data_IF_996450811762
#
_entry.id   IF_996450811762
#
_cell.length_a   1.000
_cell.length_b   1.000
_cell.length_c   1.000
_cell.angle_alpha   90.00
_cell.angle_beta   90.00
_cell.angle_gamma   90.00
#
_symmetry.space_group_name_H-M   'P 1'
#
loop_
_entity.id
_entity.type
_entity.pdbx_description
1 polymer ?
#
# COMPACT_ATOMS: atom_id res chain seq x y z
N UNK A 1 -48.92 49.51 55.81
CA UNK A 1 -49.23 49.39 56.75
C UNK A 1 -50.66 49.50 56.89
N UNK A 2 -51.34 49.38 58.04
CA UNK A 2 -52.32 48.98 58.41
C UNK A 2 -53.42 50.37 59.49
N UNK A 3 -54.19 50.45 59.69
CA UNK A 3 -54.92 51.18 61.01
C UNK A 3 -55.30 50.99 61.89
N UNK A 4 -55.48 51.37 63.20
CA UNK A 4 -56.29 50.45 64.37
C UNK A 4 -56.88 51.63 65.34
N UNK A 5 -58.15 51.78 65.46
CA UNK A 5 -58.58 52.51 65.80
C UNK A 5 -58.36 53.22 67.36
N UNK A 6 -57.42 52.80 67.99
CA UNK A 6 -56.94 53.03 69.31
C UNK A 6 -55.54 53.87 68.93
N UNK A 7 -54.48 52.82 68.43
CA UNK A 7 -53.35 53.19 67.96
C UNK A 7 -52.77 53.93 67.01
N UNK A 8 -53.83 54.15 66.11
CA UNK A 8 -53.60 54.56 64.56
C UNK A 8 -52.86 54.06 63.75
N UNK A 9 -51.84 54.26 63.14
CA UNK A 9 -51.04 53.75 61.90
C UNK A 9 -50.21 52.77 62.59
N UNK A 10 -50.32 51.39 62.05
CA UNK A 10 -49.82 50.01 62.28
C UNK A 10 -48.16 49.79 61.18
N UNK A 11 -47.11 50.10 61.13
CA UNK A 11 -46.21 49.22 60.46
C UNK A 11 -45.90 47.73 60.96
N UNK A 12 -45.76 46.96 59.34
CA UNK A 12 -46.07 45.92 59.87
C UNK A 12 -44.83 45.44 59.94
N UNK A 13 -44.62 44.57 60.49
CA UNK A 13 -43.13 43.78 60.79
C UNK A 13 -43.11 42.33 59.53
N UNK A 14 -41.80 41.63 59.75
CA UNK A 14 -41.61 40.86 58.48
C UNK A 14 -40.56 39.73 59.22
N UNK A 15 -40.04 38.76 59.16
CA UNK A 15 -38.99 37.93 59.34
C UNK A 15 -38.29 37.58 58.06
N UNK A 16 -38.99 37.56 57.10
CA UNK A 16 -38.24 38.18 55.58
C UNK A 16 -37.03 38.46 55.54
N UNK A 17 -35.86 38.18 55.21
CA UNK A 17 -34.73 38.88 54.91
C UNK A 17 -34.76 39.85 53.38
N UNK A 18 -34.34 41.07 53.31
CA UNK A 18 -34.10 41.50 52.21
C UNK A 18 -32.30 41.70 51.74
N UNK A 19 -32.30 41.48 51.08
CA UNK A 19 -33.10 41.66 49.53
C UNK A 19 -33.06 40.38 49.22
N UNK A 20 -34.73 40.09 48.59
CA UNK A 20 -35.02 38.92 48.30
C UNK A 20 -34.23 38.80 46.89
N UNK A 21 -33.40 37.93 46.52
CA UNK A 21 -32.70 37.74 45.64
C UNK A 21 -32.80 36.16 45.29
N UNK A 22 -33.09 34.87 45.32
CA UNK A 22 -33.77 33.51 45.07
C UNK A 22 -34.81 33.90 44.21
N UNK A 23 -34.58 33.73 42.56
CA UNK A 23 -35.58 33.27 41.73
C UNK A 23 -36.95 32.78 42.12
N UNK A 24 -37.87 32.90 41.29
CA UNK A 24 -39.37 32.09 41.88
C UNK A 24 -40.10 32.80 42.72
N UNK A 25 -41.22 32.34 43.09
CA UNK A 25 -42.16 33.17 43.67
C UNK A 25 -41.88 33.24 45.61
N UNK A 26 -41.57 34.47 46.20
CA UNK A 26 -41.19 34.85 47.62
C UNK A 26 -42.94 35.03 48.24
N UNK A 27 -43.49 34.23 49.31
CA UNK A 27 -44.06 34.50 49.71
C UNK A 27 -43.97 35.59 51.39
N UNK A 28 -43.99 36.92 51.28
CA UNK A 28 -43.62 37.79 52.19
C UNK A 28 -44.90 38.06 53.19
N UNK A 29 -45.07 37.51 54.32
CA UNK A 29 -45.91 37.88 55.68
C UNK A 29 -45.63 38.93 56.27
N UNK A 30 -46.43 39.43 56.22
CA UNK A 30 -46.01 40.94 57.07
C UNK A 30 -47.03 40.69 58.39
N UNK A 31 -46.57 41.02 59.77
CA UNK A 31 -47.53 41.03 60.80
C UNK A 31 -47.85 42.31 61.93
N UNK A 32 -48.77 42.85 61.92
CA UNK A 32 -49.50 44.00 62.56
C UNK A 32 -49.89 43.63 63.69
N UNK A 33 -49.19 43.83 65.10
CA UNK A 33 -49.43 43.95 66.39
C UNK A 33 -49.32 45.15 66.50
N UNK A 34 -50.61 45.45 67.47
CA UNK A 34 -51.50 46.50 67.95
C UNK A 34 -50.55 46.50 69.14
N UNK A 35 -49.88 45.98 70.19
CA UNK A 35 -49.18 45.80 71.11
C UNK A 35 -50.09 45.68 72.34
N UNK A 36 -51.41 45.49 72.18
CA UNK A 36 -52.37 45.13 73.12
C UNK A 36 -52.68 43.51 72.91
N UNK A 37 -52.11 42.60 71.92
CA UNK A 37 -52.40 41.40 72.17
C UNK A 37 -52.96 41.03 70.56
N UNK A 38 -53.54 42.07 69.89
CA UNK A 38 -54.25 41.82 68.78
C UNK A 38 -53.13 41.64 67.49
N UNK A 39 -53.10 40.73 66.70
CA UNK A 39 -51.85 40.44 65.96
C UNK A 39 -53.15 40.50 64.54
N UNK A 40 -53.05 41.01 62.89
CA UNK A 40 -53.37 40.53 61.61
C UNK A 40 -52.50 40.44 61.01
N UNK A 41 -52.37 39.55 60.01
CA UNK A 41 -51.44 39.25 59.08
C UNK A 41 -51.97 39.72 57.13
N UNK A 42 -50.70 40.11 56.74
CA UNK A 42 -50.89 39.95 55.23
C UNK A 42 -49.97 39.55 54.17
N UNK A 43 -50.55 38.75 53.65
CA UNK A 43 -49.28 38.63 52.61
C UNK A 43 -49.01 39.58 51.33
N UNK A 44 -47.65 38.85 50.77
CA UNK A 44 -47.06 39.68 49.68
C UNK A 44 -46.35 38.63 49.03
N UNK A 45 -46.78 38.98 47.07
CA UNK A 45 -46.46 37.70 46.64
C UNK A 45 -44.90 38.63 45.91
N UNK A 46 -43.47 37.96 46.26
CA UNK A 46 -42.76 38.77 45.29
C UNK A 46 -42.59 37.74 44.47
N UNK A 47 -42.23 38.26 42.99
CA UNK A 47 -41.57 37.56 42.04
C UNK A 47 -40.38 38.05 41.08
N UNK A 48 -39.84 37.17 41.80
CA UNK A 48 -38.33 37.31 40.93
C UNK A 48 -37.93 36.03 39.30
N UNK A 49 -38.00 36.90 38.51
CA UNK A 49 -37.80 36.13 37.22
C UNK A 49 -36.64 36.22 36.73
N UNK A 50 -35.56 34.81 35.92
CA UNK A 50 -34.79 35.46 35.13
C UNK A 50 -35.90 35.84 33.74
N UNK A 51 -34.69 36.81 33.05
CA UNK A 51 -35.11 37.09 32.00
C UNK A 51 -34.08 37.64 30.88
N UNK A 52 -33.03 37.07 31.09
CA UNK A 52 -31.60 37.40 30.72
C UNK A 52 -31.36 36.22 29.70
N UNK A 53 -30.55 35.91 28.85
CA UNK A 53 -30.01 35.34 27.96
C UNK A 53 -28.88 34.74 28.01
N UNK A 54 -28.50 33.07 28.08
CA UNK A 54 -26.77 32.87 28.59
C UNK A 54 -26.07 33.33 27.26
N UNK A 55 -24.83 33.48 27.80
CA UNK A 55 -23.44 34.09 27.40
C UNK A 55 -23.35 33.62 25.70
N UNK A 56 -23.47 34.45 24.73
CA UNK A 56 -23.35 33.42 23.41
C UNK A 56 -21.82 32.84 23.52
N UNK A 57 -21.82 31.65 23.09
CA UNK A 57 -19.78 31.30 23.39
C UNK A 57 -19.20 31.92 22.09
N UNK A 58 -18.28 31.78 21.70
CA UNK A 58 -17.11 31.69 20.71
C UNK A 58 -16.61 30.48 20.54
N UNK A 59 -17.21 29.31 19.87
CA UNK A 59 -16.76 27.96 19.21
C UNK A 59 -15.52 28.06 18.59
N UNK A 60 -14.65 27.46 19.04
CA UNK A 60 -13.37 26.86 18.21
C UNK A 60 -13.83 26.15 16.75
N UNK A 61 -12.95 26.01 15.91
CA UNK A 61 -13.52 24.67 14.55
C UNK A 61 -12.83 23.70 15.03
N UNK A 62 -13.54 23.01 14.76
CA UNK A 62 -12.95 21.26 15.12
C UNK A 62 -12.45 20.83 13.69
N UNK A 63 -11.30 20.56 13.46
CA UNK A 63 -10.24 19.89 12.39
C UNK A 63 -10.32 18.11 12.56
N UNK A 64 -10.25 17.01 11.59
CA UNK A 64 -9.88 15.82 12.00
C UNK A 64 -9.51 15.43 10.08
N UNK A 65 -8.94 14.39 10.35
CA UNK A 65 -8.12 13.30 9.48
C UNK A 65 -9.22 12.49 9.14
N UNK A 66 -9.61 12.41 7.80
CA UNK A 66 -10.66 11.00 7.75
C UNK A 66 -12.12 11.00 8.38
N UNK A 67 -12.04 11.64 9.68
CA UNK A 67 -13.27 12.25 10.71
C UNK A 67 -13.02 13.23 11.67
N UNK A 68 -13.89 13.76 11.95
CA UNK A 68 -13.91 14.85 12.59
C UNK A 68 -15.15 14.42 13.82
N UNK A 69 -14.95 14.67 15.36
CA UNK A 69 -16.14 14.02 16.22
C UNK A 69 -16.20 15.68 16.77
N UNK A 70 -17.25 16.31 17.43
CA UNK A 70 -17.33 17.82 18.23
C UNK A 70 -17.93 17.24 19.57
N UNK A 71 -17.40 17.86 20.61
CA UNK A 71 -17.99 17.70 21.66
C UNK A 71 -19.14 18.52 22.30
N UNK A 72 -20.11 18.49 22.97
CA UNK A 72 -20.87 19.43 23.50
C UNK A 72 -20.30 20.45 24.27
N UNK A 73 -20.59 21.71 23.70
CA UNK A 73 -19.48 22.94 24.56
C UNK A 73 -20.42 23.21 25.66
N UNK A 74 -19.65 24.33 26.60
CA UNK A 74 -20.47 25.38 27.52
C UNK A 74 -20.72 26.52 27.42
N UNK A 75 -21.45 27.39 27.78
CA UNK A 75 -21.59 28.40 28.27
C UNK A 75 -22.12 28.97 29.15
N UNK A 76 -22.12 29.88 29.93
CA UNK A 76 -23.11 30.41 31.58
C UNK A 76 -23.69 31.36 31.21
N UNK A 77 -24.58 31.29 32.56
CA UNK A 77 -25.94 32.55 32.64
C UNK A 77 -25.71 32.78 34.14
N UNK A 78 -26.39 34.18 34.40
CA UNK A 78 -26.29 34.65 35.47
C UNK A 78 -26.65 33.87 36.78
N UNK A 79 -28.19 33.02 36.31
CA UNK A 79 -28.90 33.02 36.82
C UNK A 79 -28.88 31.48 37.81
N UNK A 80 -28.70 30.42 36.14
CA UNK A 80 -28.39 28.97 35.89
C UNK A 80 -27.16 28.73 36.39
N UNK A 81 -25.83 29.52 35.97
CA UNK A 81 -24.88 28.86 36.17
C UNK A 81 -24.68 28.60 34.55
N UNK A 82 -23.74 27.07 34.70
CA UNK A 82 -23.21 26.67 33.72
C UNK A 82 -23.97 25.67 32.89
N UNK A 83 -24.47 26.06 31.81
CA UNK A 83 -25.25 25.40 30.80
C UNK A 83 -24.16 24.63 29.64
N UNK A 84 -25.02 23.09 29.50
CA UNK A 84 -24.16 22.77 28.36
C UNK A 84 -24.87 22.60 26.98
N UNK A 85 -24.51 22.93 26.10
CA UNK A 85 -24.84 23.03 24.95
C UNK A 85 -25.66 21.56 24.19
N UNK A 86 -27.05 22.11 23.74
CA UNK A 86 -27.34 21.07 22.98
C UNK A 86 -27.75 20.84 21.17
N UNK A 87 -27.84 20.31 20.54
CA UNK A 87 -27.50 19.86 19.02
C UNK A 87 -28.83 18.81 18.42
N UNK A 88 -29.29 18.88 16.93
CA UNK A 88 -29.56 18.11 16.60
C UNK A 88 -28.52 17.90 14.94
N UNK A 89 -27.92 18.61 15.24
CA UNK A 89 -26.97 18.48 14.20
C UNK A 89 -25.85 17.04 14.68
N UNK A 90 -25.50 16.37 13.74
CA UNK A 90 -24.55 15.07 13.82
C UNK A 90 -23.27 15.49 14.51
N UNK A 91 -23.08 14.71 15.52
CA UNK A 91 -21.42 15.61 16.50
C UNK A 91 -20.27 14.60 15.49
N UNK A 92 -19.92 13.62 14.60
CA UNK A 92 -19.09 13.20 13.77
C UNK A 92 -19.34 13.21 12.03
N UNK A 93 -18.57 13.45 12.00
CA UNK A 93 -18.94 13.58 9.81
C UNK A 93 -17.10 13.42 9.66
N UNK A 94 -17.45 12.10 8.30
CA UNK A 94 -16.91 11.64 7.46
C UNK A 94 -16.71 11.86 6.01
N UNK A 95 -17.17 13.01 5.89
CA UNK A 95 -17.03 13.52 4.51
C UNK A 95 -16.20 14.69 4.07
N UNK A 96 -15.59 15.01 3.11
CA UNK A 96 -15.01 15.90 2.83
C UNK A 96 -15.48 16.78 2.86
N UNK A 97 -15.02 18.39 3.72
CA UNK A 97 -15.71 19.74 3.39
C UNK A 97 -15.57 20.26 5.03
N UNK A 98 -16.06 21.30 5.11
CA UNK A 98 -16.74 21.89 6.06
C UNK A 98 -18.08 21.77 6.42
N UNK A 99 -18.29 21.46 7.91
CA UNK A 99 -19.37 20.74 7.93
C UNK A 99 -20.22 21.99 9.11
N UNK A 100 -21.12 22.60 9.55
CA UNK A 100 -21.62 23.30 10.56
C UNK A 100 -22.70 22.94 11.54
N UNK A 101 -22.28 22.51 13.05
CA UNK A 101 -23.18 22.53 13.86
C UNK A 101 -23.68 23.72 14.40
N UNK A 102 -25.21 23.76 14.48
CA UNK A 102 -26.15 24.24 15.50
C UNK A 102 -26.22 24.38 17.15
N UNK A 103 -25.34 24.83 18.14
CA UNK A 103 -25.95 24.54 19.59
C UNK A 103 -26.57 25.13 19.92
N UNK A 104 -27.35 24.85 20.79
CA UNK A 104 -28.62 25.47 21.39
C UNK A 104 -28.21 25.75 23.08
N UNK A 105 -28.48 26.69 23.58
CA UNK A 105 -28.47 26.65 25.36
C UNK A 105 -29.30 27.62 25.80
N UNK A 106 -30.01 26.41 26.87
CA UNK A 106 -31.41 26.70 27.68
C UNK A 106 -31.24 27.09 28.64
N UNK A 107 -31.38 27.94 29.05
CA UNK A 107 -31.60 28.15 30.80
C UNK A 107 -32.32 27.39 31.36
N UNK A 108 -33.52 26.83 30.75
CA UNK A 108 -34.20 26.36 31.82
C UNK A 108 -35.59 27.28 31.90
N UNK A 109 -35.56 28.58 32.09
CA UNK A 109 -36.56 29.96 32.14
C UNK A 109 -37.21 30.42 31.11
N UNK A 110 -36.71 30.32 29.82
CA UNK A 110 -37.20 30.31 28.62
C UNK A 110 -36.11 31.24 27.74
N UNK A 111 -34.91 31.52 28.05
CA UNK A 111 -33.95 32.49 27.48
C UNK A 111 -33.26 31.21 26.91
N UNK A 112 -32.94 31.89 25.44
CA UNK A 112 -32.39 30.57 24.50
C UNK A 112 -30.96 31.60 23.98
N UNK A 113 -29.76 31.06 23.54
CA UNK A 113 -29.08 31.73 23.08
C UNK A 113 -28.54 30.48 22.24
N UNK A 114 -27.62 30.57 20.91
CA UNK A 114 -27.39 29.80 20.14
C UNK A 114 -25.83 30.10 19.58
N UNK A 115 -25.16 29.36 19.29
CA UNK A 115 -23.93 29.32 18.61
C UNK A 115 -23.56 28.36 17.39
N UNK A 116 -22.48 28.82 16.71
CA UNK A 116 -22.32 27.46 15.48
C UNK A 116 -21.01 27.18 15.86
N UNK A 117 -20.50 25.68 15.17
CA UNK A 117 -18.82 25.47 15.27
C UNK A 117 -19.03 25.12 14.16
N UNK A 118 -17.65 25.17 13.42
CA UNK A 118 -17.34 24.39 12.17
C UNK A 118 -16.40 23.04 12.55
N UNK A 119 -17.15 21.92 11.96
CA UNK A 119 -16.24 21.01 11.82
C UNK A 119 -15.80 20.47 10.60
N UNK A 120 -14.25 20.18 10.13
CA UNK A 120 -13.72 20.60 8.95
C UNK A 120 -13.30 19.17 8.75
N UNK A 121 -13.33 18.38 7.84
CA UNK A 121 -12.88 17.08 7.90
C UNK A 121 -12.11 17.15 6.54
N UNK A 122 -10.62 16.83 6.52
CA UNK A 122 -9.89 16.44 5.28
C UNK A 122 -9.54 15.11 4.90
N UNK A 123 -9.67 14.63 4.22
CA UNK A 123 -9.71 13.37 3.22
C UNK A 123 -8.04 13.28 2.87
N UNK A 124 -7.32 12.82 3.21
CA UNK A 124 -5.90 12.67 2.83
C UNK A 124 -5.56 10.99 2.57
N UNK A 125 -5.44 10.66 1.37
CA UNK A 125 -5.21 9.45 0.93
C UNK A 125 -4.33 8.98 1.74
N UNK A 126 -3.93 7.99 2.10
CA UNK A 126 -2.72 6.73 2.81
C UNK A 126 -1.83 6.21 1.55
N UNK A 127 -0.67 7.13 1.14
CA UNK A 127 0.08 6.55 0.30
C UNK A 127 1.28 5.12 0.52
N UNK A 128 0.97 4.18 0.14
CA UNK A 128 2.39 3.33 -0.04
C UNK A 128 2.82 3.15 -1.67
N UNK A 129 4.42 3.41 -1.42
CA UNK A 129 4.60 3.27 -2.84
C UNK A 129 5.84 1.70 -2.53
N UNK A 130 5.65 0.86 -3.76
CA UNK A 130 6.17 -0.77 -3.42
C UNK A 130 6.86 -0.26 -5.07
N UNK A 131 8.55 -0.22 -5.19
CA UNK A 131 9.14 -0.34 -6.53
C UNK A 131 9.59 -2.25 -6.83
N UNK A 132 9.38 -2.30 -7.69
CA UNK A 132 9.73 -3.83 -8.03
C UNK A 132 10.90 -3.43 -8.69
N UNK A 133 12.02 -4.64 -7.96
CA UNK A 133 13.54 -4.44 -8.12
C UNK A 133 13.71 -5.48 -10.08
N UNK A 134 13.33 -6.24 -10.29
CA UNK A 134 13.24 -7.24 -11.28
C UNK A 134 12.43 -6.40 -12.34
N UNK A 135 13.48 -6.41 -13.30
CA UNK A 135 13.05 -5.77 -15.26
C UNK A 135 11.57 -6.87 -15.79
N UNK A 136 10.44 -6.10 -15.92
CA UNK A 136 10.14 -7.18 -17.08
C UNK A 136 10.36 -7.53 -17.97
N UNK A 137 9.92 -7.82 -19.07
CA UNK A 137 10.44 -8.31 -20.34
C UNK A 137 9.13 -8.00 -20.83
N UNK A 138 9.56 -7.50 -22.32
CA UNK A 138 8.47 -6.78 -23.26
C UNK A 138 8.16 -7.53 -24.08
N UNK A 139 9.00 -8.10 -24.29
CA UNK A 139 9.39 -9.47 -25.64
C UNK A 139 8.91 -10.64 -25.21
N UNK A 140 7.77 -11.34 -25.45
CA UNK A 140 7.82 -12.65 -24.73
C UNK A 140 7.51 -12.43 -23.20
N UNK A 141 7.03 -11.79 -22.47
CA UNK A 141 7.11 -11.93 -21.11
C UNK A 141 5.61 -12.63 -20.92
N UNK A 142 5.81 -13.34 -19.61
CA UNK A 142 5.01 -13.99 -18.97
C UNK A 142 3.73 -12.64 -18.49
N UNK A 143 2.67 -12.88 -18.35
CA UNK A 143 1.84 -11.90 -17.47
C UNK A 143 1.86 -12.12 -15.74
N UNK A 144 2.20 -10.80 -15.67
CA UNK A 144 2.21 -10.63 -14.15
C UNK A 144 0.94 -10.15 -13.03
N UNK A 145 0.37 -10.79 -12.23
CA UNK A 145 -0.18 -10.35 -10.87
C UNK A 145 0.35 -9.31 -9.84
N UNK A 146 -0.41 -8.19 -10.98
CA UNK A 146 -0.09 -7.26 -9.47
C UNK A 146 -0.27 -6.89 -8.44
N UNK A 147 -1.41 -8.16 -7.90
CA UNK A 147 -1.59 -8.39 -6.49
C UNK A 147 -0.53 -8.74 -5.58
N UNK A 148 0.46 -10.00 -6.50
CA UNK A 148 1.66 -10.07 -5.58
C UNK A 148 2.24 -9.33 -5.34
N UNK A 149 2.39 -8.22 -5.61
CA UNK A 149 3.41 -7.02 -4.85
C UNK A 149 2.81 -6.81 -3.74
N UNK A 150 1.27 -6.74 -3.53
CA UNK A 150 1.00 -5.90 -2.05
C UNK A 150 0.90 -6.70 -0.92
N UNK A 151 0.96 -6.12 0.09
CA UNK A 151 1.34 -6.25 1.23
C UNK A 151 0.21 -7.69 1.62
N UNK A 152 0.63 -8.56 2.71
CA UNK A 152 -0.61 -9.65 2.73
C UNK A 152 -1.57 -9.33 3.56
N UNK A 153 -1.39 -7.78 4.46
CA UNK A 153 -2.54 -7.46 4.82
C UNK A 153 -3.68 -6.51 4.33
N UNK A 154 -3.07 -5.94 3.05
CA UNK A 154 -3.87 -5.16 1.97
C UNK A 154 -5.00 -5.81 2.02
N UNK A 155 -6.38 -4.41 2.03
CA UNK A 155 -8.07 -4.98 1.73
C UNK A 155 -7.81 -5.91 -0.04
N UNK A 156 -8.42 -6.45 -0.02
CA UNK A 156 -8.35 -7.07 -1.30
C UNK A 156 -9.81 -6.53 -2.04
N UNK A 157 -10.44 -5.61 -1.55
CA UNK A 157 -11.76 -4.88 -2.41
C UNK A 157 -11.63 -3.76 -3.22
N UNK A 158 -9.96 -3.32 -3.60
CA UNK A 158 -9.87 -2.33 -4.22
C UNK A 158 -9.36 -2.42 -5.68
N UNK A 159 -9.66 -1.26 -6.11
CA UNK A 159 -9.34 -1.10 -7.79
C UNK A 159 -8.20 -1.03 -8.96
N UNK A 160 -7.52 -1.48 -9.33
CA UNK A 160 -6.43 -1.21 -10.04
C UNK A 160 -6.59 0.15 -11.43
N UNK A 161 -5.90 1.08 -10.98
CA UNK A 161 -6.00 2.21 -12.36
C UNK A 161 -3.94 2.07 -13.06
N UNK A 162 -4.21 2.01 -14.38
CA UNK A 162 -2.98 1.92 -14.61
C UNK A 162 -2.40 3.86 -15.15
N UNK A 163 -1.68 4.01 -14.17
CA UNK A 163 -1.16 5.48 -14.45
C UNK A 163 -0.61 6.11 -15.68
N UNK A 164 0.09 5.18 -16.27
CA UNK A 164 0.43 5.58 -17.52
C UNK A 164 -0.38 5.32 -18.88
N UNK A 165 -1.33 4.80 -18.70
CA UNK A 165 -2.62 4.91 -19.60
C UNK A 165 -1.97 3.92 -20.42
N UNK A 166 -0.92 2.61 -20.37
CA UNK A 166 0.12 2.02 -21.22
C UNK A 166 -1.06 0.67 -21.54
N UNK A 167 -2.34 0.45 -21.43
CA UNK A 167 -3.46 -0.23 -22.17
C UNK A 167 -2.87 -1.63 -21.78
N UNK A 168 -1.91 -2.55 -20.74
CA UNK A 168 -1.29 -3.24 -20.62
C UNK A 168 -2.06 -4.19 -19.14
N UNK A 169 -2.56 -3.30 -18.79
CA UNK A 169 -3.67 -4.26 -17.79
C UNK A 169 -5.14 -4.43 -17.69
N UNK A 170 -5.25 -5.87 -17.58
CA UNK A 170 -6.47 -6.43 -17.34
C UNK A 170 -7.09 -6.56 -15.78
N UNK A 171 -7.51 -5.93 -15.22
CA UNK A 171 -7.59 -6.29 -13.78
C UNK A 171 -6.81 -6.14 -12.81
N UNK A 172 -6.29 -7.39 -12.45
CA UNK A 172 -4.81 -6.93 -12.06
C UNK A 172 -3.74 -7.50 -12.44
N UNK A 173 -3.87 -8.37 -13.63
CA UNK A 173 -2.97 -8.66 -14.83
C UNK A 173 -2.30 -8.21 -15.53
N UNK A 174 -1.26 -7.55 -15.53
CA UNK A 174 -0.32 -6.62 -16.34
C UNK A 174 0.44 -7.84 -17.40
N UNK A 175 0.22 -7.53 -18.84
CA UNK A 175 0.45 -7.70 -19.65
C UNK A 175 1.93 -7.10 -20.41
N UNK A 176 2.51 -7.96 -19.67
CA UNK A 176 3.89 -6.34 -20.47
C UNK A 176 4.03 -6.36 -22.36
N UNK A 177 3.83 -7.74 -22.86
CA UNK A 177 4.41 -7.55 -24.31
C UNK A 177 3.73 -6.47 -25.11
N UNK A 178 4.18 -6.03 -26.17
CA UNK A 178 4.51 -5.04 -27.02
C UNK A 178 3.88 -3.67 -26.38
N UNK A 179 4.34 -3.45 -25.16
CA UNK A 179 4.80 -2.42 -24.34
C UNK A 179 5.93 -2.09 -24.70
N UNK A 180 5.81 -0.54 -24.40
CA UNK A 180 7.49 0.45 -24.59
C UNK A 180 8.18 -0.04 -23.67
N UNK A 181 9.37 0.07 -23.60
CA UNK A 181 10.84 0.06 -22.68
C UNK A 181 10.61 1.72 -21.79
N UNK A 182 10.42 1.45 -20.50
CA UNK A 182 9.81 2.37 -19.64
C UNK A 182 10.09 2.22 -18.54
N UNK A 183 9.94 3.15 -17.57
CA UNK A 183 9.33 3.11 -16.11
C UNK A 183 7.47 3.45 -15.83
N UNK A 184 7.10 2.02 -15.17
CA UNK A 184 5.88 1.70 -14.96
C UNK A 184 5.15 1.99 -13.92
N UNK A 185 4.17 2.97 -13.79
CA UNK A 185 3.23 3.01 -12.47
C UNK A 185 1.92 2.40 -12.36
N UNK A 186 1.39 1.83 -11.26
CA UNK A 186 -0.03 1.09 -11.35
C UNK A 186 -0.66 1.50 -10.12
N UNK A 187 -1.58 2.09 -9.66
CA UNK A 187 -2.31 1.96 -8.62
C UNK A 187 -3.32 1.31 -7.97
N UNK A 188 -2.92 1.00 -6.85
CA UNK A 188 -4.26 -0.24 -6.75
C UNK A 188 -5.25 0.63 -5.08
N UNK A 189 -6.30 1.11 -5.34
CA UNK A 189 -6.69 1.80 -4.55
C UNK A 189 -8.25 1.72 -3.99
N UNK A 190 -7.95 1.47 -2.80
CA UNK A 190 -9.26 1.11 -1.94
C UNK A 190 -9.97 2.15 -1.42
N UNK A 191 -11.22 2.30 -1.87
CA UNK A 191 -12.49 3.28 -1.37
C UNK A 191 -12.51 3.10 0.00
N UNK A 192 -12.37 3.58 1.12
CA UNK A 192 -12.76 3.16 2.79
C UNK A 192 -13.59 5.04 2.66
N UNK A 193 -14.66 4.50 3.59
CA UNK A 193 -15.67 5.91 4.39
C UNK A 193 -14.73 6.64 5.01
N UNK A 194 -13.61 6.53 5.62
CA UNK A 194 -12.72 7.99 5.86
C UNK A 194 -11.67 8.23 5.76
N UNK A 195 -11.02 7.51 4.73
CA UNK A 195 -10.12 7.41 4.14
C UNK A 195 -9.05 6.71 3.13
N UNK A 196 -9.35 7.32 1.81
CA UNK A 196 -8.61 6.32 0.54
C UNK A 196 -7.12 5.85 0.97
N UNK A 197 -7.11 4.18 0.93
CA UNK A 197 -5.54 3.87 0.83
C UNK A 197 -5.29 3.23 -0.46
N UNK A 198 -3.73 4.08 -1.03
CA UNK A 198 -3.24 3.83 -2.34
C UNK A 198 -2.08 3.07 -2.15
N UNK A 199 -2.07 1.96 -2.94
CA UNK A 199 -0.39 1.48 -3.09
C UNK A 199 -0.32 1.94 -4.37
N UNK A 200 0.99 2.29 -4.99
CA UNK A 200 1.60 2.73 -6.06
C UNK A 200 2.63 1.74 -6.36
N UNK A 201 2.61 0.99 -7.46
CA UNK A 201 3.34 -0.23 -7.84
C UNK A 201 4.31 0.48 -8.96
N UNK A 202 5.44 0.53 -8.70
CA UNK A 202 6.67 0.70 -9.47
C UNK A 202 7.36 -0.01 -9.68
N UNK A 203 7.46 -0.23 -11.67
CA UNK A 203 7.83 -1.06 -11.83
C UNK A 203 8.88 -1.13 -13.40
N UNK A 204 9.80 -1.78 -14.14
CA UNK A 204 9.98 -1.01 -15.44
C UNK A 204 10.02 -2.25 -16.25
N UNK A 205 10.08 -2.05 -17.25
CA UNK A 205 9.88 -3.14 -18.07
C UNK A 205 10.77 -2.62 -19.24
N UNK A 206 11.38 -3.36 -20.29
CA UNK A 206 12.53 -3.43 -20.68
C UNK A 206 12.13 -4.67 -21.63
N UNK A 207 13.22 -3.83 -23.03
CA UNK A 207 13.17 -5.10 -24.07
C UNK A 207 15.18 -5.35 -23.52
N UNK A 208 14.86 -6.34 -22.32
CA UNK A 208 16.10 -7.05 -22.04
C UNK A 208 16.80 -8.12 -22.86
N UNK A 209 17.76 -7.40 -23.62
CA UNK A 209 18.75 -8.12 -24.57
C UNK A 209 19.00 -9.16 -23.87
N UNK A 210 18.77 -10.79 -23.90
CA UNK A 210 19.42 -11.79 -23.56
C UNK A 210 20.29 -11.67 -24.36
N UNK A 211 21.75 -11.32 -24.05
CA UNK A 211 23.05 -11.44 -24.59
C UNK A 211 22.64 -12.68 -25.47
N UNK A 212 23.35 -12.30 -26.71
CA UNK A 212 23.16 -13.45 -28.19
C UNK A 212 23.77 -14.69 -27.55
N UNK A 213 23.67 -15.62 -28.08
CA UNK A 213 24.40 -16.88 -28.09
C UNK A 213 25.65 -17.30 -28.17
N UNK A 214 26.97 -16.89 -27.48
CA UNK A 214 27.78 -16.98 -27.90
C UNK A 214 28.27 -18.25 -29.01
N UNK A 215 28.87 -17.83 -29.78
CA UNK A 215 28.69 -18.76 -31.63
C UNK A 215 30.13 -20.05 -31.20
N UNK A 216 29.25 -21.39 -31.40
CA UNK A 216 30.17 -22.52 -31.38
C UNK A 216 30.76 -22.14 -32.48
N UNK A 217 32.16 -23.06 -31.83
CA UNK A 217 33.46 -22.55 -32.13
C UNK A 217 34.14 -23.89 -32.03
N UNK A 218 34.96 -24.72 -33.49
CA UNK A 218 35.34 -25.79 -33.02
C UNK A 218 36.51 -25.50 -33.25
N UNK A 219 37.87 -25.88 -32.27
CA UNK A 219 39.01 -25.79 -32.39
C UNK A 219 39.41 -26.92 -33.30
N UNK A 220 40.21 -26.92 -34.19
CA UNK A 220 40.73 -28.34 -35.18
C UNK A 220 42.01 -28.89 -34.66
N UNK A 221 42.83 -28.63 -33.19
CA UNK A 221 43.57 -28.90 -33.42
C UNK A 221 44.24 -28.68 -31.56
N UNK A 222 44.79 -30.18 -31.01
CA UNK A 222 45.10 -30.76 -29.67
C UNK A 222 46.32 -31.18 -29.74
N UNK A 223 46.79 -31.13 -28.23
CA UNK A 223 48.40 -31.48 -27.95
C UNK A 223 48.03 -32.14 -26.60
N UNK A 224 47.14 -33.60 -26.07
CA UNK A 224 47.46 -34.20 -24.86
C UNK A 224 48.54 -34.39 -24.70
N UNK A 225 49.54 -33.45 -24.51
CA UNK A 225 51.08 -34.02 -23.69
C UNK A 225 51.39 -33.95 -22.17
N UNK A 226 50.47 -33.10 -21.69
CA UNK A 226 50.29 -32.90 -19.56
C UNK A 226 50.87 -31.54 -19.70
N UNK A 227 50.79 -30.52 -20.47
CA UNK A 227 51.68 -29.74 -20.43
C UNK A 227 50.28 -28.15 -20.15
N UNK A 228 49.42 -28.72 -20.12
CA UNK A 228 47.73 -27.83 -19.42
C UNK A 228 47.36 -27.06 -20.49
N UNK A 229 48.08 -26.99 -21.84
CA UNK A 229 47.48 -26.30 -22.70
C UNK A 229 46.66 -27.37 -23.77
N UNK A 230 45.63 -26.97 -24.34
CA UNK A 230 45.10 -27.52 -25.38
C UNK A 230 44.76 -29.39 -25.19
N UNK A 231 45.04 -30.26 -24.11
CA UNK A 231 44.65 -30.99 -23.83
C UNK A 231 43.56 -31.60 -23.70
N UNK A 232 42.63 -31.25 -24.33
CA UNK A 232 41.16 -31.69 -24.91
C UNK A 232 40.69 -31.14 -26.30
N UNK A 233 39.92 -31.80 -27.02
CA UNK A 233 39.47 -31.42 -28.09
C UNK A 233 37.97 -30.66 -27.66
N UNK A 234 38.47 -29.20 -27.82
CA UNK A 234 37.77 -27.61 -27.24
C UNK A 234 36.90 -27.25 -28.31
N UNK A 235 35.22 -27.02 -28.02
CA UNK A 235 34.33 -26.44 -28.69
C UNK A 235 34.03 -25.40 -27.66
N UNK A 236 34.44 -24.45 -28.18
CA UNK A 236 33.59 -22.80 -27.43
C UNK A 236 32.27 -22.81 -27.33
N UNK A 237 31.63 -22.30 -26.21
CA UNK A 237 30.09 -22.28 -25.94
C UNK A 237 28.98 -23.54 -25.87
N UNK A 238 29.56 -24.60 -25.88
CA UNK A 238 28.68 -25.87 -25.92
C UNK A 238 28.68 -26.35 -24.91
N UNK A 239 29.19 -25.96 -23.46
CA UNK A 239 28.49 -26.21 -22.29
C UNK A 239 27.63 -25.21 -21.86
N UNK A 240 26.64 -23.91 -22.88
CA UNK A 240 25.83 -23.48 -22.28
C UNK A 240 24.16 -24.38 -23.00
N UNK A 241 23.72 -24.63 -21.83
CA UNK A 241 22.70 -25.34 -21.95
C UNK A 241 21.28 -24.81 -22.08
N UNK A 242 21.50 -23.26 -21.78
CA UNK A 242 20.10 -22.70 -22.29
C UNK A 242 20.25 -22.17 -23.86
N UNK A 243 21.29 -22.25 -24.30
CA UNK A 243 21.70 -21.41 -25.90
C UNK A 243 21.75 -23.59 -26.79
N UNK A 244 22.56 -24.03 -25.75
CA UNK A 244 22.87 -25.36 -26.92
C UNK A 244 22.14 -26.46 -25.76
N UNK A 245 20.68 -26.85 -25.72
CA UNK A 245 19.90 -27.49 -24.82
C UNK A 245 20.91 -29.28 -25.10
N UNK A 246 20.92 -30.06 -26.23
CA UNK A 246 21.74 -30.99 -26.83
C UNK A 246 22.66 -30.98 -27.70
N UNK A 247 23.65 -31.55 -27.33
CA UNK A 247 24.99 -31.95 -28.20
C UNK A 247 25.26 -33.39 -28.12
N UNK A 248 25.93 -33.87 -29.28
CA UNK A 248 26.62 -34.91 -29.22
C UNK A 248 27.90 -34.55 -30.46
N UNK A 249 29.21 -35.22 -30.23
CA UNK A 249 29.98 -35.68 -31.00
C UNK A 249 30.31 -36.80 -31.35
N UNK A 250 31.02 -36.95 -32.51
CA UNK A 250 31.68 -38.55 -33.08
C UNK A 250 33.08 -38.11 -33.77
N UNK A 251 33.69 -39.05 -33.18
CA UNK A 251 35.54 -38.61 -33.87
C UNK A 251 35.49 -40.04 -34.82
N UNK A 252 36.31 -39.77 -35.93
CA UNK A 252 36.71 -40.62 -37.16
C UNK A 252 38.12 -40.71 -37.56
N UNK A 253 38.92 -41.96 -37.36
CA UNK A 253 39.89 -41.96 -37.48
C UNK A 253 40.22 -41.56 -39.34
N UNK A 254 41.12 -41.55 -40.00
CA UNK A 254 41.40 -41.21 -41.42
C UNK A 254 40.75 -42.05 -42.18
N UNK A 255 40.58 -43.94 -41.67
CA UNK A 255 39.66 -45.01 -43.17
C UNK A 255 38.12 -44.57 -42.41
N UNK A 256 37.61 -43.31 -41.55
CA UNK A 256 35.97 -43.74 -40.99
C UNK A 256 35.96 -44.52 -39.98
N UNK A 257 36.54 -45.01 -39.47
CA UNK A 257 36.47 -45.85 -38.33
C UNK A 257 36.11 -44.36 -36.87
N UNK A 258 34.86 -45.10 -36.46
CA UNK A 258 34.60 -44.33 -35.16
C UNK A 258 35.50 -44.65 -33.87
N UNK A 259 36.17 -43.63 -33.64
CA UNK A 259 37.17 -43.90 -32.26
C UNK A 259 36.40 -43.37 -31.21
N UNK A 260 35.78 -42.22 -31.07
CA UNK A 260 34.93 -41.87 -30.07
C UNK A 260 33.56 -41.03 -30.62
N UNK A 261 32.71 -41.16 -29.37
CA UNK A 261 30.92 -40.47 -29.53
C UNK A 261 31.02 -40.41 -27.88
N UNK A 262 30.11 -39.35 -27.94
CA UNK A 262 29.54 -38.68 -26.96
C UNK A 262 28.12 -37.65 -26.97
N UNK A 263 27.43 -38.03 -25.88
CA UNK A 263 26.36 -36.89 -25.52
C UNK A 263 26.49 -35.86 -24.58
N UNK A 264 25.97 -35.16 -24.93
CA UNK A 264 25.92 -33.52 -23.93
C UNK A 264 27.72 -33.19 -23.47
N UNK A 265 28.40 -32.84 -24.78
CA UNK A 265 29.60 -32.57 -24.66
C UNK A 265 30.17 -31.34 -24.05
N UNK A 266 30.94 -31.10 -22.99
CA UNK A 266 30.90 -30.14 -21.80
C UNK A 266 32.39 -29.74 -21.97
N UNK A 267 33.43 -30.13 -22.70
CA UNK A 267 34.94 -29.40 -22.66
C UNK A 267 35.50 -30.41 -21.49
N UNK A 268 34.85 -30.67 -20.25
CA UNK A 268 35.15 -31.00 -19.33
C UNK A 268 34.98 -32.42 -18.38
N UNK A 269 34.02 -33.07 -18.35
CA UNK A 269 33.86 -33.93 -17.71
C UNK A 269 33.41 -34.96 -19.09
N UNK A 270 32.31 -34.63 -20.42
CA UNK A 270 32.23 -35.19 -21.32
C UNK A 270 33.43 -35.04 -22.32
N UNK A 271 34.70 -35.17 -22.55
CA UNK A 271 35.17 -34.53 -23.54
C UNK A 271 36.47 -35.47 -23.69
N UNK A 272 36.54 -35.43 -25.35
CA UNK A 272 37.91 -36.29 -26.03
C UNK A 272 39.38 -35.50 -25.67
N UNK A 273 39.55 -37.01 -24.99
CA UNK A 273 41.46 -36.53 -24.83
C UNK A 273 42.10 -37.32 -25.92
N UNK A 274 41.43 -37.49 -26.75
CA UNK A 274 42.56 -38.30 -27.58
C UNK A 274 42.60 -40.26 -27.00
N UNK A 275 41.87 -40.42 -26.44
CA UNK A 275 42.09 -42.01 -26.13
C UNK A 275 40.49 -41.96 -27.18
N UNK A 276 40.71 -43.67 -27.68
CA UNK A 276 39.75 -44.08 -28.43
C UNK A 276 39.21 -44.68 -27.64
N UNK A 277 37.73 -44.96 -27.85
CA UNK A 277 37.05 -45.29 -26.83
C UNK A 277 35.55 -46.64 -27.81
N UNK A 278 36.24 -46.36 -29.30
CA UNK A 278 35.39 -47.28 -30.10
C UNK A 278 35.59 -48.80 -29.66
N UNK A 279 34.82 -49.57 -30.70
CA UNK A 279 34.64 -50.55 -29.82
C UNK A 279 35.68 -51.67 -30.64
N UNK A 280 36.82 -51.62 -30.65
CA UNK A 280 38.18 -52.27 -32.06
C UNK A 280 39.39 -51.93 -31.25
N UNK A 281 38.91 -51.12 -29.83
CA UNK A 281 40.91 -50.59 -29.29
C UNK A 281 40.95 -52.35 -28.71
N UNK A 282 41.95 -52.08 -29.35
CA UNK A 282 42.95 -52.88 -28.76
C UNK A 282 43.68 -52.80 -27.52
N UNK A 283 43.87 -51.52 -27.10
CA UNK A 283 44.59 -51.09 -25.58
C UNK A 283 43.67 -49.52 -25.86
N UNK A 284 42.87 -49.33 -24.64
CA UNK A 284 42.49 -48.13 -24.36
C UNK A 284 43.24 -47.06 -24.34
N UNK A 285 44.12 -47.53 -23.25
CA UNK A 285 45.35 -46.57 -22.37
C UNK A 285 46.37 -46.08 -23.01
N UNK A 286 46.63 -46.89 -24.24
CA UNK A 286 47.71 -46.20 -25.36
C UNK A 286 47.75 -44.84 -25.90
N UNK A 287 46.58 -44.94 -26.06
CA UNK A 287 45.84 -43.63 -27.28
C UNK A 287 45.70 -43.36 -28.13
N UNK A 288 45.39 -42.59 -29.01
CA UNK A 288 45.24 -42.57 -30.47
C UNK A 288 46.44 -41.95 -31.22
N UNK A 289 47.49 -42.16 -32.25
CA UNK A 289 48.39 -42.23 -32.69
C UNK A 289 48.18 -40.56 -33.17
N UNK A 290 49.30 -39.63 -33.26
CA UNK A 290 49.47 -38.27 -34.10
C UNK A 290 49.02 -38.40 -35.62
N UNK A 291 48.26 -37.48 -35.69
CA UNK A 291 47.64 -37.43 -37.19
C UNK A 291 46.20 -36.64 -37.27
N UNK A 292 45.72 -37.20 -38.23
CA UNK A 292 44.42 -36.07 -38.82
C UNK A 292 43.15 -36.68 -38.34
N UNK A 293 42.45 -36.60 -37.78
CA UNK A 293 40.73 -37.01 -37.15
C UNK A 293 39.43 -36.24 -38.02
N UNK A 294 38.51 -36.99 -37.84
CA UNK A 294 37.73 -36.36 -38.72
C UNK A 294 36.56 -35.90 -37.44
N UNK A 295 35.84 -35.21 -37.07
CA UNK A 295 34.64 -34.59 -36.51
C UNK A 295 33.21 -34.54 -37.05
N UNK A 296 32.16 -35.15 -36.59
CA UNK A 296 30.69 -34.57 -36.89
C UNK A 296 30.24 -34.09 -35.30
N UNK A 297 30.13 -32.99 -35.24
CA UNK A 297 29.19 -32.24 -33.86
C UNK A 297 27.55 -32.04 -34.44
N UNK A 298 26.53 -32.75 -34.01
CA UNK A 298 24.99 -32.44 -33.83
C UNK A 298 24.98 -31.36 -32.37
N UNK A 299 24.30 -30.12 -32.44
CA UNK A 299 23.69 -29.99 -31.11
C UNK A 299 22.41 -28.95 -31.75
N UNK A 300 21.61 -28.64 -30.59
CA UNK A 300 20.48 -28.01 -30.99
C UNK A 300 21.23 -26.71 -30.35
N UNK A 301 20.33 -25.36 -30.94
CA UNK A 301 20.42 -24.00 -30.73
C UNK A 301 18.44 -23.87 -30.50
N UNK A 302 18.29 -22.68 -29.42
CA UNK A 302 16.83 -21.86 -28.49
C UNK A 302 17.16 -20.87 -29.81
N UNK A 303 15.88 -20.36 -30.44
CA UNK A 303 16.15 -19.39 -31.54
C UNK A 303 15.27 -18.45 -30.37
N UNK A 304 14.51 -17.45 -31.19
CA UNK A 304 13.78 -16.34 -30.34
C UNK A 304 12.68 -16.57 -29.45
N UNK A 305 11.75 -17.70 -30.63
CA UNK A 305 10.41 -18.03 -30.27
C UNK A 305 10.76 -19.00 -29.19
N UNK A 306 11.96 -19.81 -28.61
CA UNK A 306 11.76 -20.62 -28.15
C UNK A 306 12.07 -22.30 -28.76
N UNK A 307 11.93 -22.16 -30.01
CA UNK A 307 12.24 -22.98 -31.32
C UNK A 307 13.91 -23.75 -31.06
N UNK A 308 13.79 -25.03 -30.52
CA UNK A 308 14.54 -25.97 -30.74
C UNK A 308 15.44 -26.28 -32.50
N UNK A 309 16.93 -25.74 -32.85
CA UNK A 309 16.44 -25.61 -34.38
C UNK A 309 17.94 -26.36 -33.81
N UNK A 310 17.96 -27.88 -34.93
CA UNK A 310 19.49 -28.57 -35.19
C UNK A 310 19.95 -27.80 -35.97
N UNK A 311 21.25 -28.39 -35.84
CA UNK A 311 22.68 -28.05 -36.13
C UNK A 311 23.35 -28.93 -36.79
N UNK A 312 24.51 -28.76 -37.47
CA UNK A 312 25.62 -29.63 -37.33
C UNK A 312 26.65 -29.06 -38.27
N UNK A 313 27.88 -29.80 -37.56
CA UNK A 313 29.14 -28.97 -37.98
C UNK A 313 29.96 -30.14 -38.23
N UNK A 314 31.04 -30.15 -39.30
CA UNK A 314 31.82 -31.50 -39.30
C UNK A 314 33.06 -30.67 -39.77
N UNK A 315 34.09 -31.49 -39.80
CA UNK A 315 35.58 -31.01 -40.32
C UNK A 315 36.72 -31.79 -39.44
N UNK A 316 38.17 -31.55 -39.94
CA UNK A 316 38.76 -32.34 -39.30
C UNK A 316 39.60 -31.72 -37.82
N UNK A 317 39.90 -32.70 -37.36
CA UNK A 317 40.57 -32.60 -36.23
C UNK A 317 42.30 -33.07 -35.86
N UNK A 318 43.21 -32.22 -35.49
CA UNK A 318 44.73 -32.79 -35.75
C UNK A 318 45.01 -33.35 -34.29
N UNK A 319 45.23 -34.21 -34.16
CA UNK A 319 46.22 -34.63 -33.08
C UNK A 319 47.36 -34.58 -33.10
N UNK A 320 48.28 -33.82 -31.88
CA UNK A 320 49.71 -34.39 -31.94
C UNK A 320 49.76 -34.66 -30.64
N UNK A 321 51.48 -35.45 -29.89
CA UNK A 321 52.09 -35.17 -28.28
C UNK A 321 53.10 -35.20 -28.41
#
# INVERSE_FOLDING_TARGET
TTTDNCKGTITGTTTTVFPITTQGTTVVTWTFNDGNGNITTATQKVIVKDITAPVAPTLADVTGQCSATATAPTTTDNCKGTITGTTNDPLTYTTQGTHIITWTFNDGNGNITTATQKVIVNIVPSITTITVPEIINSINGTPVDLTSYLPQDAPKNGTWVDTNNSGALNGSILNPNNVASADYSFQYIIETQACPIIYVINLKIDQSFVLGCGTINVHNAFSPNGDQFNEVFKIDNIEDTLCYPENSVEIYNRWGILVYETKGYDNVNNVFKGYSEGRVTVDKNAGLPTGTYFYILNYTSVGLQNEIIPNKKQGYLYLTR
#
